data_IF_794256076452
#
_entry.id   IF_794256076452
#
_cell.length_a   1.000
_cell.length_b   1.000
_cell.length_c   1.000
_cell.angle_alpha   90.00
_cell.angle_beta   90.00
_cell.angle_gamma   90.00
#
_symmetry.space_group_name_H-M   'P 1'
#
loop_
_entity.id
_entity.type
_entity.pdbx_description
1 polymer ?
#
# COMPACT_ATOMS: atom_id res chain seq x y z
N UNK A 1 69.83 29.38 10.34
CA UNK A 1 69.10 29.05 8.89
C UNK A 1 68.90 27.73 9.09
N UNK A 2 67.70 27.10 9.14
CA UNK A 2 66.85 25.86 8.81
C UNK A 2 65.65 25.70 8.87
N UNK A 3 65.05 26.24 7.02
CA UNK A 3 63.94 26.08 6.76
C UNK A 3 62.97 24.13 7.30
N UNK A 4 61.80 24.31 7.32
CA UNK A 4 61.38 23.13 7.43
C UNK A 4 59.53 23.37 7.28
N UNK A 5 59.69 22.99 5.64
CA UNK A 5 58.50 22.84 5.37
C UNK A 5 57.54 21.58 5.58
N UNK A 6 56.33 21.72 6.60
CA UNK A 6 55.70 20.57 7.14
C UNK A 6 54.36 21.16 5.86
N UNK A 7 54.31 20.02 5.38
CA UNK A 7 52.62 19.69 4.65
C UNK A 7 52.11 19.20 5.62
N UNK A 8 50.95 19.57 5.93
CA UNK A 8 49.98 18.50 6.14
C UNK A 8 48.67 18.34 5.47
N UNK A 9 49.23 17.57 5.06
CA UNK A 9 48.09 16.77 3.91
C UNK A 9 46.63 16.33 4.63
N UNK A 10 45.67 16.60 5.26
CA UNK A 10 44.37 16.36 5.53
C UNK A 10 43.92 15.31 4.35
N UNK A 11 43.00 13.68 5.20
CA UNK A 11 42.33 13.32 4.50
C UNK A 11 41.52 13.70 4.40
N UNK A 12 40.94 13.76 2.90
CA UNK A 12 40.07 13.76 2.40
C UNK A 12 38.57 13.15 2.56
N UNK A 13 38.02 12.87 3.53
CA UNK A 13 36.84 11.54 3.90
C UNK A 13 36.02 11.78 2.97
N UNK A 14 35.69 11.33 1.83
CA UNK A 14 34.80 11.16 0.89
C UNK A 14 33.93 10.81 1.72
N UNK A 15 32.60 10.66 2.33
CA UNK A 15 31.11 10.05 2.80
C UNK A 15 30.56 10.22 1.59
N UNK A 16 30.76 8.27 1.48
CA UNK A 16 29.95 7.75 0.64
C UNK A 16 28.55 8.30 1.34
N UNK A 17 27.96 8.92 0.77
CA UNK A 17 26.48 9.20 1.46
C UNK A 17 26.01 8.10 0.51
N UNK A 18 24.93 7.07 1.74
CA UNK A 18 24.28 5.84 1.69
C UNK A 18 22.87 6.32 0.66
N UNK A 19 23.07 6.05 -0.33
CA UNK A 19 21.49 6.40 -1.24
C UNK A 19 20.14 5.72 -0.69
N UNK A 20 20.77 4.37 0.21
CA UNK A 20 19.00 4.05 0.78
C UNK A 20 18.53 4.74 1.93
N UNK A 21 18.99 6.32 2.53
CA UNK A 21 18.12 7.10 3.43
C UNK A 21 17.26 7.52 2.99
N UNK A 22 17.67 8.19 1.45
CA UNK A 22 16.39 8.83 0.89
C UNK A 22 15.43 8.35 0.03
N UNK A 23 15.59 6.91 -0.05
CA UNK A 23 14.17 6.50 -0.40
C UNK A 23 12.86 5.90 0.70
N UNK A 24 11.78 5.91 0.29
CA UNK A 24 10.75 5.14 1.34
C UNK A 24 10.43 3.76 0.13
N UNK A 25 10.25 2.90 0.84
CA UNK A 25 10.22 1.63 0.03
C UNK A 25 8.48 1.51 0.74
N UNK A 26 7.43 1.34 0.03
CA UNK A 26 5.89 0.68 0.19
C UNK A 26 5.57 -0.33 -0.25
N UNK A 27 5.55 -1.57 0.45
CA UNK A 27 4.95 -3.00 -0.50
C UNK A 27 3.27 -3.07 0.53
N UNK A 28 2.56 -3.59 -0.86
CA UNK A 28 1.31 -3.75 -0.58
C UNK A 28 0.52 -4.91 -1.40
N UNK A 29 -0.37 -5.49 -0.52
CA UNK A 29 -0.53 -6.93 -1.17
C UNK A 29 -2.07 -7.35 0.06
N UNK A 30 -3.04 -7.41 -0.97
CA UNK A 30 -4.52 -8.20 -0.31
C UNK A 30 -4.57 -9.61 -0.51
N UNK A 31 -5.45 -10.28 0.05
CA UNK A 31 -6.03 -11.60 -0.16
C UNK A 31 -5.53 -12.61 0.22
N UNK A 32 -4.45 -12.27 0.95
CA UNK A 32 -3.22 -13.06 1.28
C UNK A 32 -3.78 -14.80 2.17
N UNK A 33 -4.51 -14.93 3.06
CA UNK A 33 -5.33 -15.93 3.73
C UNK A 33 -4.42 -16.30 4.60
N UNK A 34 -3.58 -15.69 5.43
CA UNK A 34 -3.03 -16.24 6.05
C UNK A 34 -1.37 -16.68 5.66
N UNK A 35 -0.91 -16.64 4.50
CA UNK A 35 0.20 -17.14 3.86
C UNK A 35 1.41 -16.43 4.64
N UNK A 36 2.27 -17.38 5.06
CA UNK A 36 3.62 -16.76 5.09
C UNK A 36 4.78 -16.53 3.60
N UNK A 37 3.99 -16.56 2.48
CA UNK A 37 4.48 -16.91 1.08
C UNK A 37 5.25 -15.72 1.12
N UNK A 38 4.56 -14.35 0.97
CA UNK A 38 4.93 -13.70 1.16
C UNK A 38 6.32 -12.24 2.11
N UNK A 39 6.22 -13.16 3.41
CA UNK A 39 7.21 -12.94 4.71
C UNK A 39 8.39 -12.45 4.42
N UNK A 40 9.23 -13.29 3.11
CA UNK A 40 10.83 -13.69 3.29
C UNK A 40 10.66 -12.98 1.45
N UNK A 41 9.67 -13.08 0.84
CA UNK A 41 10.28 -11.83 -0.07
C UNK A 41 9.76 -10.23 -0.04
N UNK A 42 9.03 -9.82 0.61
CA UNK A 42 8.74 -8.55 1.10
C UNK A 42 10.15 -8.19 2.26
N UNK A 43 10.30 -9.02 3.46
CA UNK A 43 11.48 -9.36 3.86
C UNK A 43 12.79 -9.20 3.51
N UNK A 44 12.91 -9.16 2.27
CA UNK A 44 14.49 -8.89 1.71
C UNK A 44 14.06 -7.30 1.08
N UNK A 45 13.11 -6.82 0.56
CA UNK A 45 13.25 -5.34 0.17
C UNK A 45 13.27 -4.57 1.37
N UNK A 46 13.09 -5.02 2.64
CA UNK A 46 13.12 -3.86 3.95
C UNK A 46 12.85 -2.79 3.15
N UNK A 47 11.47 -2.96 3.01
CA UNK A 47 10.37 -2.20 3.10
C UNK A 47 10.14 -1.09 4.32
N UNK A 48 9.78 0.07 3.97
CA UNK A 48 9.57 0.92 5.13
C UNK A 48 8.03 0.80 5.75
N UNK A 49 7.23 0.48 5.38
CA UNK A 49 5.93 -0.42 5.48
C UNK A 49 5.57 -1.26 4.56
N UNK A 50 4.78 -2.15 4.99
CA UNK A 50 4.30 -3.31 4.62
C UNK A 50 2.94 -3.14 4.95
N UNK A 51 1.51 -3.24 3.66
CA UNK A 51 0.60 -2.70 3.46
C UNK A 51 -0.47 -4.44 3.13
N UNK A 52 -1.22 -4.65 4.14
CA UNK A 52 -2.21 -5.24 3.51
C UNK A 52 -3.49 -5.01 3.87
N UNK A 53 -3.89 -5.21 2.27
CA UNK A 53 -4.91 -4.84 1.79
C UNK A 53 -6.24 -5.82 2.00
N UNK A 54 -6.27 -6.20 3.13
CA UNK A 54 -7.58 -6.88 3.56
C UNK A 54 -7.33 -8.26 2.86
N UNK A 55 -8.27 -9.39 3.48
CA UNK A 55 -8.87 -10.51 3.00
C UNK A 55 -7.28 -10.89 3.76
N UNK A 56 -7.08 -10.77 5.24
CA UNK A 56 -6.05 -11.49 5.66
C UNK A 56 -5.98 -12.84 5.84
N UNK A 57 -7.79 -13.38 6.75
CA UNK A 57 -7.34 -15.03 6.32
C UNK A 57 -8.85 -15.07 6.31
N UNK A 58 -9.11 -15.95 5.45
CA UNK A 58 -10.71 -16.33 5.15
C UNK A 58 -11.41 -17.19 5.51
N UNK A 59 -10.94 -18.20 6.45
CA UNK A 59 -11.97 -18.81 7.23
C UNK A 59 -11.17 -19.37 8.37
N UNK A 60 -10.12 -18.98 8.49
CA UNK A 60 -9.30 -19.16 10.17
C UNK A 60 -8.93 -18.26 11.19
N UNK A 61 -8.95 -18.25 12.24
CA UNK A 61 -8.58 -16.80 12.87
C UNK A 61 -7.26 -16.35 13.00
N UNK A 62 -6.79 -15.15 12.93
CA UNK A 62 -5.51 -14.53 13.03
C UNK A 62 -4.32 -14.86 13.80
N UNK A 63 -4.46 -15.99 14.20
CA UNK A 63 -3.13 -16.84 14.85
C UNK A 63 -1.71 -16.42 14.11
N UNK A 64 -2.50 -17.55 13.03
CA UNK A 64 -1.00 -17.59 11.76
C UNK A 64 -0.08 -16.59 11.93
N UNK A 65 -1.07 -15.51 11.28
CA UNK A 65 -1.09 -13.79 10.39
C UNK A 65 -0.17 -13.23 11.31
N UNK A 66 -0.80 -13.52 12.92
CA UNK A 66 -0.48 -12.47 13.89
C UNK A 66 1.08 -12.47 13.62
N UNK A 67 1.33 -13.95 14.17
CA UNK A 67 2.84 -15.11 14.42
C UNK A 67 4.24 -14.60 13.02
N UNK A 68 3.10 -14.87 12.00
CA UNK A 68 4.04 -14.91 10.64
C UNK A 68 4.74 -13.31 10.76
N UNK A 69 3.51 -12.24 10.56
CA UNK A 69 3.92 -10.99 10.63
C UNK A 69 4.28 -9.93 11.72
N UNK A 70 4.55 -10.75 13.03
CA UNK A 70 4.95 -10.02 13.91
C UNK A 70 6.52 -9.46 13.71
N UNK A 71 6.65 -9.34 13.25
CA UNK A 71 8.44 -8.88 13.20
C UNK A 71 8.17 -7.41 12.35
N UNK A 72 6.99 -7.19 11.71
CA UNK A 72 6.56 -5.67 10.91
C UNK A 72 6.34 -5.33 11.72
N UNK A 73 5.10 -5.97 12.50
CA UNK A 73 4.06 -5.02 13.58
C UNK A 73 4.87 -4.30 14.58
N UNK A 74 6.04 -5.47 15.13
CA UNK A 74 6.74 -4.82 16.07
C UNK A 74 7.41 -3.28 16.64
N UNK A 75 8.02 -3.65 14.76
CA UNK A 75 9.32 -2.68 14.50
C UNK A 75 7.86 -1.40 13.81
N UNK A 76 7.06 -1.48 13.91
CA UNK A 76 5.74 -0.36 13.47
C UNK A 76 5.69 -0.30 12.25
N UNK A 77 6.03 -1.31 11.22
CA UNK A 77 6.12 -1.22 9.92
C UNK A 77 4.80 -1.74 9.21
N UNK A 78 4.11 -2.50 9.89
CA UNK A 78 2.46 -3.47 9.46
C UNK A 78 1.56 -2.39 9.48
N UNK A 79 1.17 -2.01 8.50
CA UNK A 79 -0.71 -1.00 8.43
C UNK A 79 -1.44 -2.23 7.81
N UNK A 80 -2.49 -2.19 7.92
CA UNK A 80 -3.99 -2.87 7.21
C UNK A 80 -5.14 -2.51 7.00
N UNK A 81 -5.66 -2.73 6.01
CA UNK A 81 -7.20 -2.19 5.93
C UNK A 81 -8.07 -3.86 5.76
N UNK A 82 -9.32 -3.49 6.32
CA UNK A 82 -10.46 -4.47 6.56
C UNK A 82 -11.21 -4.93 5.22
N UNK A 83 -10.71 -6.62 5.04
CA UNK A 83 -11.54 -7.07 4.07
C UNK A 83 -12.72 -7.46 4.03
N UNK A 84 -13.70 -7.99 3.02
CA UNK A 84 -14.91 -8.50 3.13
C UNK A 84 -14.97 -9.69 3.57
N UNK A 85 -13.72 -10.63 3.99
CA UNK A 85 -13.77 -12.12 4.73
C UNK A 85 -13.16 -11.60 6.38
N UNK A 86 -12.63 -10.10 6.22
CA UNK A 86 -12.36 -10.02 7.83
C UNK A 86 -13.38 -9.09 8.72
N UNK A 87 -14.73 -9.08 7.60
CA UNK A 87 -15.48 -8.37 8.34
C UNK A 87 -16.76 -9.04 8.85
N UNK A 88 -17.95 -8.55 9.01
CA UNK A 88 -19.41 -8.49 9.71
C UNK A 88 -20.00 -9.20 8.70
N UNK A 89 -19.67 -8.70 7.53
CA UNK A 89 -20.79 -9.85 6.33
C UNK A 89 -20.07 -11.29 6.05
N UNK A 90 -19.33 -11.41 6.95
CA UNK A 90 -19.07 -13.26 7.53
C UNK A 90 -19.65 -13.65 8.09
N UNK A 91 -20.78 -12.89 9.10
CA UNK A 91 -21.33 -13.17 10.54
C UNK A 91 -20.45 -13.90 11.18
N UNK A 92 -18.87 -13.65 11.42
CA UNK A 92 -17.66 -14.25 12.40
C UNK A 92 -16.70 -12.74 12.84
N UNK A 93 -17.74 -12.53 13.72
CA UNK A 93 -17.27 -10.97 14.77
C UNK A 93 -16.23 -11.07 15.90
N UNK A 94 -15.47 -12.56 15.58
CA UNK A 94 -14.61 -12.68 16.48
C UNK A 94 -13.12 -12.53 15.16
N UNK A 95 -13.22 -12.81 13.80
CA UNK A 95 -12.37 -12.53 13.26
C UNK A 95 -12.55 -10.94 13.08
N UNK A 96 -13.17 -9.99 12.90
CA UNK A 96 -13.48 -8.62 12.76
C UNK A 96 -12.79 -7.97 13.91
N UNK A 97 -13.16 -8.83 15.51
CA UNK A 97 -12.42 -8.19 16.68
C UNK A 97 -10.68 -8.61 16.48
N UNK A 98 -10.52 -9.39 16.02
CA UNK A 98 -8.78 -9.94 15.59
C UNK A 98 -8.19 -8.83 14.79
N UNK A 99 -9.28 -8.91 13.12
CA UNK A 99 -8.24 -7.85 12.48
C UNK A 99 -8.61 -6.76 13.17
N UNK A 100 -9.40 -6.08 13.98
CA UNK A 100 -9.30 -4.44 14.47
C UNK A 100 -8.32 -4.55 15.63
N UNK A 101 -8.17 -5.20 16.36
CA UNK A 101 -7.22 -5.41 17.35
C UNK A 101 -5.46 -5.45 16.17
N UNK A 102 -5.66 -6.42 15.36
CA UNK A 102 -4.43 -6.39 15.04
C UNK A 102 -4.15 -4.73 13.61
N UNK A 103 -4.99 -4.84 12.99
CA UNK A 103 -4.97 -3.87 11.87
C UNK A 103 -5.09 -2.50 12.88
N UNK A 104 -6.04 -2.20 13.79
CA UNK A 104 -6.38 -0.63 14.12
C UNK A 104 -7.69 -0.52 14.12
N UNK A 105 -8.05 0.95 14.08
CA UNK A 105 -9.54 1.26 13.68
C UNK A 105 -10.12 0.75 12.41
N UNK A 106 -11.37 0.60 12.12
CA UNK A 106 -11.93 0.82 10.82
C UNK A 106 -11.60 1.02 9.75
N UNK A 107 -11.07 2.72 9.83
CA UNK A 107 -10.19 3.42 8.95
C UNK A 107 -9.14 4.15 9.45
N UNK A 108 -8.38 4.92 8.74
CA UNK A 108 -7.15 5.22 9.20
C UNK A 108 -6.25 6.09 8.35
N UNK A 109 -5.21 7.57 9.06
CA UNK A 109 -4.40 8.06 8.38
C UNK A 109 -3.15 7.80 8.94
N UNK A 110 -2.35 7.79 7.79
CA UNK A 110 -0.70 7.67 8.00
C UNK A 110 0.60 8.60 7.08
N UNK A 111 1.23 9.32 8.03
CA UNK A 111 2.20 9.92 6.97
C UNK A 111 3.36 8.94 6.81
N UNK A 112 3.43 8.37 5.74
CA UNK A 112 4.33 7.07 5.66
C UNK A 112 6.22 7.70 5.24
N UNK A 113 6.40 9.31 5.37
CA UNK A 113 7.30 10.06 5.05
C UNK A 113 6.89 11.29 5.35
N UNK A 114 7.61 12.73 4.78
CA UNK A 114 7.51 13.88 5.23
C UNK A 114 6.47 14.02 3.84
N UNK A 115 6.35 13.42 2.36
CA UNK A 115 5.75 14.12 1.91
C UNK A 115 4.43 12.91 1.05
N UNK A 116 4.02 12.02 2.00
CA UNK A 116 3.15 10.85 1.64
C UNK A 116 2.16 10.73 2.85
N UNK A 117 1.20 10.94 2.64
CA UNK A 117 -0.33 10.60 3.44
C UNK A 117 -0.72 9.29 3.06
N UNK A 118 -0.90 7.88 3.65
CA UNK A 118 -1.56 7.60 3.77
C UNK A 118 -3.50 7.49 3.97
N UNK A 119 -4.51 6.72 3.08
CA UNK A 119 -5.49 6.63 4.11
C UNK A 119 -5.88 5.82 4.29
N UNK A 120 -6.27 4.28 5.04
CA UNK A 120 -6.75 3.16 4.82
C UNK A 120 -8.05 3.87 4.94
N UNK A 121 -9.00 3.21 4.54
CA UNK A 121 -10.63 2.94 3.99
C UNK A 121 -10.85 1.51 4.00
N UNK A 122 -12.20 1.47 4.97
CA UNK A 122 -13.30 -0.14 5.06
C UNK A 122 -14.37 0.09 4.27
N UNK A 123 -13.98 -0.30 2.91
CA UNK A 123 -15.27 -0.89 1.79
C UNK A 123 -16.24 -1.20 2.76
N UNK A 124 -16.32 -2.18 3.67
CA UNK A 124 -17.39 -2.75 4.13
C UNK A 124 -17.96 -2.05 5.13
N UNK A 125 -17.44 -1.34 5.37
CA UNK A 125 -18.45 0.10 6.48
C UNK A 125 -19.10 1.20 6.46
N UNK A 126 -19.48 1.98 6.62
CA UNK A 126 -19.69 3.22 6.57
C UNK A 126 -19.47 4.16 5.92
N UNK A 127 -19.58 3.70 4.61
CA UNK A 127 -18.88 4.82 3.33
C UNK A 127 -18.92 6.43 3.40
N UNK A 128 -20.08 6.56 3.98
CA UNK A 128 -21.19 8.21 4.15
C UNK A 128 -19.67 8.78 5.23
N UNK A 129 -19.84 8.23 6.19
CA UNK A 129 -18.84 8.81 7.50
C UNK A 129 -17.32 8.71 7.09
N UNK A 130 -16.25 7.92 6.23
CA UNK A 130 -15.30 8.03 5.76
C UNK A 130 -15.44 8.88 4.65
N UNK A 131 -16.15 8.80 3.62
CA UNK A 131 -16.24 10.32 2.66
C UNK A 131 -16.04 11.79 3.66
N UNK A 132 -17.24 12.00 4.43
CA UNK A 132 -16.95 13.09 5.46
C UNK A 132 -15.48 13.23 5.67
N UNK A 133 -15.31 11.95 6.55
CA UNK A 133 -13.42 11.85 7.28
C UNK A 133 -12.79 12.27 6.31
N UNK A 134 -12.54 11.64 4.94
CA UNK A 134 -11.89 11.37 4.07
C UNK A 134 -11.52 13.00 3.35
N UNK A 135 -12.46 13.95 3.11
CA UNK A 135 -12.77 14.94 1.86
C UNK A 135 -12.46 16.39 3.39
N UNK A 136 -12.68 16.26 5.24
CA UNK A 136 -12.13 17.21 5.93
C UNK A 136 -10.35 16.74 5.84
N UNK A 137 -10.20 15.64 5.73
CA UNK A 137 -8.52 15.15 6.18
C UNK A 137 -7.65 15.71 4.77
N UNK A 138 -8.21 15.72 3.67
CA UNK A 138 -7.28 16.00 2.21
C UNK A 138 -7.86 17.52 2.48
N UNK A 139 -8.64 18.15 2.99
CA UNK A 139 -8.51 19.81 2.89
C UNK A 139 -8.20 20.03 4.15
N UNK A 140 -7.68 19.88 5.19
CA UNK A 140 -7.03 20.24 6.21
C UNK A 140 -5.38 20.91 6.14
N UNK A 141 -5.46 22.12 5.36
CA UNK A 141 -4.10 22.69 5.18
C UNK A 141 -2.91 22.10 5.72
N UNK A 142 -3.17 22.07 7.36
CA UNK A 142 -1.90 22.06 8.25
C UNK A 142 -1.20 20.51 8.11
N UNK A 143 -2.56 19.82 7.92
CA UNK A 143 -2.21 18.91 7.74
C UNK A 143 -1.49 18.08 5.93
N UNK A 144 -1.85 18.84 5.52
CA UNK A 144 -1.26 18.67 4.06
C UNK A 144 -0.27 19.71 3.93
N UNK A 145 0.35 19.98 4.59
CA UNK A 145 1.72 21.15 4.30
C UNK A 145 2.76 19.98 4.36
N UNK A 146 3.47 19.86 3.18
CA UNK A 146 4.41 19.33 2.56
C UNK A 146 3.99 17.84 2.34
N UNK A 147 2.68 17.61 2.14
CA UNK A 147 2.14 16.27 1.45
C UNK A 147 2.00 16.50 -0.24
N UNK A 148 2.81 15.70 -0.85
CA UNK A 148 3.06 15.68 -2.44
C UNK A 148 2.48 14.49 -3.09
N UNK A 149 2.16 13.24 -2.12
CA UNK A 149 0.91 11.97 -2.68
C UNK A 149 0.01 11.70 -1.46
N UNK A 150 -1.08 11.17 -2.04
CA UNK A 150 -1.79 10.69 -1.05
C UNK A 150 -2.02 9.17 -1.71
N UNK A 151 -2.26 8.04 -0.78
CA UNK A 151 -2.02 6.75 -1.27
C UNK A 151 -3.56 6.71 -0.71
N UNK A 152 -4.69 5.96 -1.29
CA UNK A 152 -5.83 5.94 -0.50
C UNK A 152 -5.82 3.89 -0.94
N UNK A 153 -5.78 3.21 0.46
CA UNK A 153 -5.80 2.14 0.66
C UNK A 153 -7.13 1.62 1.12
N UNK A 154 -7.86 0.58 0.18
CA UNK A 154 -8.90 -0.54 0.41
C UNK A 154 -8.78 -1.40 -0.03
N UNK A 155 -9.86 -2.62 0.75
CA UNK A 155 -9.93 -3.75 0.13
C UNK A 155 -10.52 -4.05 -1.34
N UNK A 156 -11.91 -2.93 -1.42
CA UNK A 156 -12.92 -3.21 -2.33
C UNK A 156 -12.17 -1.98 -3.42
N UNK A 157 -12.13 -2.07 -4.87
CA UNK A 157 -11.71 -1.36 -5.69
C UNK A 157 -12.92 -0.45 -6.20
N UNK A 158 -12.11 0.98 -6.65
CA UNK A 158 -13.39 1.90 -6.92
C UNK A 158 -13.15 1.80 -8.74
N UNK A 159 -11.83 1.20 -9.06
CA UNK A 159 -11.79 1.27 -10.25
C UNK A 159 -11.15 -0.40 -10.57
N UNK A 160 -11.91 -0.93 -11.74
CA UNK A 160 -11.26 -1.96 -12.20
C UNK A 160 -11.39 -2.29 -13.90
N UNK A 161 -10.37 -3.18 -14.12
CA UNK A 161 -10.68 -3.71 -15.24
C UNK A 161 -12.12 -4.40 -15.65
N UNK A 162 -12.88 -4.04 -17.25
CA UNK A 162 -13.72 -4.33 -17.83
C UNK A 162 -13.67 -6.22 -17.49
N UNK A 163 -15.19 -6.59 -16.98
CA UNK A 163 -15.41 -7.75 -16.52
C UNK A 163 -14.52 -8.74 -15.70
N UNK A 164 -14.54 -7.72 -14.66
CA UNK A 164 -13.44 -8.13 -13.29
C UNK A 164 -14.72 -8.97 -12.48
N UNK A 165 -14.62 -10.33 -11.73
CA UNK A 165 -15.60 -11.11 -11.71
C UNK A 165 -16.00 -10.08 -10.30
N UNK A 166 -15.67 -9.18 -9.45
CA UNK A 166 -15.50 -8.59 -8.57
C UNK A 166 -15.68 -6.79 -9.10
N UNK A 167 -17.07 -6.31 -9.78
CA UNK A 167 -17.01 -4.89 -10.55
C UNK A 167 -17.62 -4.20 -9.04
N UNK A 168 -16.73 -2.26 -9.30
CA UNK A 168 -17.05 -1.58 -8.35
C UNK A 168 -18.22 -1.36 -7.76
N UNK A 169 -18.53 -1.58 -6.35
CA UNK A 169 -19.75 -0.89 -6.00
C UNK A 169 -19.68 0.45 -5.79
N UNK A 170 -21.28 1.21 -5.75
CA UNK A 170 -21.40 2.55 -6.15
C UNK A 170 -21.06 3.09 -4.93
N UNK A 171 -21.36 3.17 -3.75
CA UNK A 171 -20.73 3.72 -2.42
C UNK A 171 -19.81 3.47 -2.35
N UNK A 172 -18.78 2.74 -2.76
CA UNK A 172 -16.60 2.91 -3.26
C UNK A 172 -16.70 3.56 -3.78
N UNK A 173 -17.15 3.80 -4.96
CA UNK A 173 -16.80 5.27 -6.27
C UNK A 173 -17.03 6.12 -5.76
N UNK A 174 -18.18 6.38 -5.10
CA UNK A 174 -18.85 7.46 -4.77
C UNK A 174 -17.81 7.99 -3.96
N UNK A 175 -17.33 7.47 -2.81
CA UNK A 175 -16.27 7.64 -1.98
C UNK A 175 -15.11 7.92 -1.97
N UNK A 176 -14.24 7.47 -2.82
CA UNK A 176 -13.19 7.66 -3.36
C UNK A 176 -13.09 8.44 -4.16
N UNK A 177 -14.02 8.62 -5.22
CA UNK A 177 -14.21 9.68 -5.72
C UNK A 177 -14.56 11.00 -5.34
N UNK A 178 -15.12 11.63 -3.90
CA UNK A 178 -15.45 12.80 -3.11
C UNK A 178 -14.34 13.05 -2.51
N UNK A 179 -13.72 11.76 -1.92
CA UNK A 179 -11.88 12.03 -1.65
C UNK A 179 -11.22 12.63 -2.56
N UNK A 180 -10.86 12.14 -3.67
CA UNK A 180 -10.15 12.54 -5.13
C UNK A 180 -10.51 13.89 -5.22
N UNK A 181 -11.66 13.67 -5.72
CA UNK A 181 -11.95 15.77 -5.83
C UNK A 181 -12.12 17.01 -4.66
N UNK A 182 -11.77 16.39 -3.91
CA UNK A 182 -12.11 17.05 -2.65
C UNK A 182 -9.82 17.55 -2.67
N UNK A 183 -9.17 16.55 -3.01
CA UNK A 183 -7.47 16.48 -2.81
C UNK A 183 -7.63 18.05 -3.08
N UNK A 184 -6.56 18.71 -3.31
CA UNK A 184 -6.01 19.70 -3.87
C UNK A 184 -5.25 19.31 -5.54
N UNK A 185 -5.29 19.84 -6.40
CA UNK A 185 -4.94 19.51 -7.71
C UNK A 185 -3.08 19.19 -7.71
N UNK A 186 -2.61 20.01 -6.85
CA UNK A 186 -1.10 19.64 -6.93
C UNK A 186 -0.52 18.36 -6.32
N UNK A 187 -1.44 17.83 -5.80
CA UNK A 187 -1.18 16.61 -4.50
C UNK A 187 -1.88 15.35 -6.23
N UNK A 188 -0.73 14.48 -6.24
CA UNK A 188 -0.90 13.26 -6.60
C UNK A 188 -1.94 12.16 -5.93
N UNK A 189 -2.39 11.23 -6.38
CA UNK A 189 -3.69 10.34 -5.94
C UNK A 189 -3.18 9.18 -5.92
N UNK A 190 -3.22 8.21 -5.76
CA UNK A 190 -2.91 6.74 -5.95
C UNK A 190 -4.15 5.99 -5.20
N UNK A 191 -4.83 5.18 -5.96
CA UNK A 191 -5.87 4.19 -5.05
C UNK A 191 -4.86 3.25 -5.39
N UNK A 192 -5.17 2.19 -4.22
CA UNK A 192 -4.37 0.68 -4.37
C UNK A 192 -5.20 0.15 -3.24
N UNK A 193 -5.92 -0.77 -4.01
CA UNK A 193 -6.82 -1.76 -3.91
C UNK A 193 -6.52 -3.36 -4.21
N UNK A 194 -7.13 -4.52 -3.78
CA UNK A 194 -7.20 -5.88 -3.58
C UNK A 194 -8.79 -6.28 -4.15
N UNK A 195 -9.20 -7.38 -3.46
CA UNK A 195 -10.25 -8.19 -4.09
C UNK A 195 -10.75 -8.98 -4.99
N UNK A 196 -10.10 -8.49 -5.91
CA UNK A 196 -9.95 -8.82 -7.43
C UNK A 196 -8.66 -9.86 -7.76
N UNK A 197 -8.46 -11.10 -7.34
CA UNK A 197 -7.17 -11.65 -7.33
C UNK A 197 -6.37 -11.65 -8.43
N UNK A 198 -5.81 -10.75 -8.78
CA UNK A 198 -4.65 -10.53 -9.42
C UNK A 198 -3.84 -8.90 -9.43
N UNK A 199 -2.98 -8.95 -10.16
CA UNK A 199 -2.21 -7.79 -9.85
C UNK A 199 -2.68 -6.49 -11.45
N UNK A 200 -3.04 -5.44 -11.19
CA UNK A 200 -3.15 -4.61 -12.44
C UNK A 200 -2.63 -3.30 -12.09
N UNK A 201 -2.13 -2.72 -13.06
CA UNK A 201 -1.60 -1.27 -13.03
C UNK A 201 -2.52 -0.63 -14.36
N UNK A 202 -3.10 0.60 -13.91
CA UNK A 202 -4.14 1.55 -15.01
C UNK A 202 -3.08 2.08 -15.92
N UNK A 203 -3.50 2.96 -17.06
CA UNK A 203 -3.01 3.29 -18.11
C UNK A 203 -2.29 4.85 -17.51
N UNK A 204 -3.31 5.46 -16.22
CA UNK A 204 -2.56 6.65 -16.25
C UNK A 204 -2.17 6.58 -14.82
N UNK A 205 -1.33 5.06 -14.22
CA UNK A 205 -0.61 5.09 -13.24
C UNK A 205 -1.10 5.60 -11.79
N UNK A 206 -2.61 5.64 -12.02
CA UNK A 206 -2.98 6.10 -10.58
C UNK A 206 -3.48 4.83 -9.80
N UNK A 207 -4.17 4.10 -10.40
CA UNK A 207 -5.21 2.95 -9.81
C UNK A 207 -4.35 1.64 -9.97
N UNK A 208 -4.16 0.90 -8.64
CA UNK A 208 -3.36 -0.52 -8.67
C UNK A 208 -4.40 -1.36 -7.57
N UNK A 209 -4.31 -2.38 -8.34
CA UNK A 209 -5.29 -3.57 -7.46
C UNK A 209 -4.10 -4.82 -7.63
N UNK A 210 -3.55 -5.04 -6.41
CA UNK A 210 -2.94 -5.79 -5.64
C UNK A 210 -3.69 -6.89 -4.59
N UNK A 211 -4.50 -7.92 -5.46
CA UNK A 211 -4.94 -8.97 -4.83
C UNK A 211 -4.17 -10.18 -4.85
N UNK A 212 -3.11 -10.55 -5.79
CA UNK A 212 -2.51 -11.96 -5.92
C UNK A 212 -2.04 -12.46 -5.08
N UNK A 213 -2.76 -12.22 -3.83
CA UNK A 213 -2.05 -12.77 -2.64
C UNK A 213 -1.60 -14.19 -2.37
N UNK A 214 -3.14 -15.07 -2.05
CA UNK A 214 -2.64 -16.81 -1.89
C UNK A 214 -3.99 -17.12 -2.44
N UNK A 215 -4.88 -16.71 -2.78
CA UNK A 215 -6.61 -17.29 -3.60
C UNK A 215 -5.52 -17.63 -4.91
N UNK A 216 -6.73 -18.29 -5.32
CA UNK A 216 -6.58 -18.40 -7.42
C UNK A 216 -7.20 -17.46 -7.75
N UNK A 217 -6.20 -17.51 -8.66
CA UNK A 217 -5.92 -15.84 -9.54
C UNK A 217 -6.98 -16.17 -10.33
N UNK A 218 -7.97 -15.00 -10.87
CA UNK A 218 -8.96 -14.85 -12.12
C UNK A 218 -8.23 -14.57 -13.65
N UNK A 219 -9.07 -15.23 -14.13
CA UNK A 219 -8.72 -15.18 -15.59
C UNK A 219 -8.98 -13.71 -16.62
N UNK A 220 -8.12 -12.88 -16.78
CA UNK A 220 -8.25 -11.66 -17.25
C UNK A 220 -7.53 -11.24 -18.45
N UNK A 221 -7.53 -10.60 -18.94
CA UNK A 221 -6.71 -10.04 -20.52
C UNK A 221 -6.47 -8.62 -20.33
N UNK A 222 -5.28 -7.43 -20.42
CA UNK A 222 -5.32 -6.48 -20.85
C UNK A 222 -5.97 -6.01 -21.32
N UNK A 223 -6.13 -4.46 -21.68
CA UNK A 223 -7.12 -3.87 -22.55
C UNK A 223 -6.26 -2.52 -22.28
N UNK A 224 -6.63 -1.06 -22.77
CA UNK A 224 -5.65 -0.05 -23.03
C UNK A 224 -6.18 0.55 -22.28
N UNK A 225 -6.41 0.46 -21.32
CA UNK A 225 -6.64 1.39 -19.73
C UNK A 225 -6.35 0.62 -18.49
N UNK A 226 -5.90 -0.49 -18.55
CA UNK A 226 -5.31 -1.46 -18.29
C UNK A 226 -3.97 -2.28 -18.41
N UNK A 227 -3.17 -1.67 -18.58
CA UNK A 227 -1.98 -2.36 -20.03
C UNK A 227 -1.54 -3.11 -18.83
N UNK A 228 -1.19 -3.02 -18.06
CA UNK A 228 -0.70 -4.53 -16.86
C UNK A 228 -1.66 -5.24 -16.28
N UNK A 229 -1.76 -6.42 -16.58
CA UNK A 229 -2.45 -7.28 -15.92
C UNK A 229 -1.93 -8.98 -15.42
N UNK A 230 -1.49 -9.14 -14.48
CA UNK A 230 -1.02 -10.18 -14.22
C UNK A 230 -2.04 -11.16 -13.28
N UNK A 231 -2.41 -12.56 -13.81
CA UNK A 231 -3.28 -13.20 -13.57
C UNK A 231 -2.35 -15.01 -13.24
N UNK A 232 -1.08 -14.76 -13.48
CA UNK A 232 -0.66 -15.81 -13.52
C UNK A 232 0.01 -16.75 -12.65
N UNK A 233 0.63 -15.40 -11.64
CA UNK A 233 1.83 -15.25 -10.74
C UNK A 233 1.04 -14.73 -9.65
N UNK A 234 1.56 -15.16 -8.44
CA UNK A 234 0.73 -14.09 -6.71
C UNK A 234 2.27 -13.14 -6.60
N UNK A 235 1.73 -12.06 -5.88
CA UNK A 235 3.05 -11.34 -6.33
C UNK A 235 2.46 -9.87 -5.19
N UNK A 236 3.33 -8.84 -5.41
CA UNK A 236 2.76 -7.37 -4.57
C UNK A 236 3.15 -6.49 -5.18
N UNK A 237 2.64 -5.25 -5.25
CA UNK A 237 2.69 -4.26 -6.01
C UNK A 237 3.68 -3.56 -4.52
N UNK A 238 4.85 -2.62 -5.23
CA UNK A 238 6.17 -1.59 -4.81
C UNK A 238 5.94 -0.11 -5.08
N UNK A 239 6.47 0.32 -4.10
CA UNK A 239 5.97 1.70 -4.54
C UNK A 239 7.83 1.97 -3.87
N UNK A 240 8.32 2.57 -4.83
CA UNK A 240 9.55 3.79 -4.25
C UNK A 240 8.95 4.91 -4.48
N UNK A 241 9.77 5.92 -3.49
CA UNK A 241 9.68 7.10 -3.13
C UNK A 241 10.63 8.27 -2.65
N UNK A 242 11.26 8.93 -3.56
CA UNK A 242 12.00 9.57 -3.09
C UNK A 242 11.88 10.60 -2.06
N UNK A 243 12.41 10.76 -0.70
CA UNK A 243 11.87 11.06 0.58
C UNK A 243 12.46 12.80 0.75
N UNK A 244 13.15 13.08 -0.21
CA UNK A 244 13.85 14.34 -0.63
C UNK A 244 12.55 15.41 -1.35
N UNK A 245 11.88 15.05 -2.68
CA UNK A 245 10.51 15.49 -3.10
C UNK A 245 9.75 15.34 -3.30
N UNK A 246 9.90 13.76 -2.72
CA UNK A 246 8.44 13.17 -2.51
C UNK A 246 7.99 12.34 -4.32
N UNK A 247 8.50 12.90 -4.95
CA UNK A 247 8.26 11.72 -6.30
C UNK A 247 8.71 10.33 -6.24
N UNK A 248 7.62 10.10 -6.71
CA UNK A 248 7.33 8.47 -7.02
C UNK A 248 8.10 7.68 -8.15
N UNK A 249 9.23 7.54 -8.06
CA UNK A 249 10.76 6.53 -8.68
C UNK A 249 9.82 5.74 -9.39
N UNK A 250 9.05 4.69 -8.50
CA UNK A 250 8.85 3.24 -9.67
C UNK A 250 7.31 2.99 -8.78
N UNK A 251 6.65 2.67 -9.34
CA UNK A 251 5.82 1.66 -9.12
C UNK A 251 5.56 0.33 -9.81
N UNK A 252 6.05 -0.83 -9.32
CA UNK A 252 6.39 -2.49 -9.42
C UNK A 252 5.91 -3.26 -9.19
N UNK A 253 5.46 -3.98 -9.95
CA UNK A 253 5.10 -5.84 -9.35
C UNK A 253 6.23 -6.65 -9.22
N UNK A 254 6.03 -7.01 -7.92
CA UNK A 254 6.97 -8.18 -7.59
C UNK A 254 6.18 -9.57 -7.52
N UNK A 255 6.96 -10.52 -8.13
CA UNK A 255 6.68 -11.94 -7.19
C UNK A 255 6.77 -12.32 -5.81
N UNK A 256 6.33 -13.23 -5.52
CA UNK A 256 6.68 -13.83 -4.09
C UNK A 256 8.30 -13.53 -3.88
N UNK A 257 9.38 -14.10 -4.69
CA UNK A 257 10.52 -13.86 -4.47
C UNK A 257 10.99 -12.65 -4.40
N UNK A 258 10.19 -11.26 -4.88
CA UNK A 258 10.99 -10.12 -4.63
C UNK A 258 11.58 -9.86 -6.25
N UNK A 259 11.29 -10.29 -6.94
CA UNK A 259 11.82 -10.43 -8.36
C UNK A 259 10.15 -9.55 -9.38
N UNK A 260 11.23 -8.71 -10.36
CA UNK A 260 9.80 -7.61 -10.51
C UNK A 260 9.17 -8.53 -12.19
N UNK A 261 7.61 -8.31 -12.01
CA UNK A 261 6.46 -9.15 -12.77
C UNK A 261 6.83 -8.11 -14.26
N UNK A 262 6.94 -8.65 -15.04
CA UNK A 262 7.16 -8.12 -16.38
C UNK A 262 5.77 -8.12 -17.66
#
# INVERSE_FOLDING_TARGET
MVTSDGKDSYPSSTAKSNESEDITVIDAVGDIDCSSRFHDGILNDKPNLFIVLGDLCYKQDLTNFTITYSDFRNTNKLECVIGNHDSEENGNLRILNQALEYCGDHWYRKVANNSTLLIGLNTNGNTTLQTNWGQVLVTNSSLMKGIVNVIILAHKPAHTPPGSDHMPENSTVMMFSAIVNSTPNNIRVFEVTAHNHLMAGSSNGQWFISGAGSKKLYNFSPDSNWPFINNKEQGYLQFKINNTDGMVLSTDFNGIDGRPIH
#
